data_IF_086531031648
#
_entry.id   IF_086531031648
#
_cell.length_a   1.000
_cell.length_b   1.000
_cell.length_c   1.000
_cell.angle_alpha   90.00
_cell.angle_beta   90.00
_cell.angle_gamma   90.00
#
_symmetry.space_group_name_H-M   'P 1'
#
loop_
_entity.id
_entity.type
_entity.pdbx_description
1 polymer ?
#
# COMPACT_ATOMS: atom_id res chain seq x y z
N UNK A 1 -16.68 16.03 18.13
CA UNK A 1 -16.40 16.75 16.23
C UNK A 1 -17.04 15.52 15.11
N UNK A 2 -17.59 15.71 14.83
CA UNK A 2 -18.46 14.71 13.95
C UNK A 2 -17.72 15.79 12.12
N UNK A 3 -16.73 15.38 11.77
CA UNK A 3 -16.68 15.34 10.49
C UNK A 3 -16.88 14.43 9.50
N UNK A 4 -17.89 14.91 8.79
CA UNK A 4 -18.78 13.81 7.89
C UNK A 4 -17.73 13.49 6.71
N UNK A 5 -17.20 12.17 6.26
CA UNK A 5 -16.73 11.37 5.63
C UNK A 5 -17.01 11.84 3.65
N UNK A 6 -17.14 13.24 3.78
CA UNK A 6 -17.66 14.12 2.47
C UNK A 6 -16.67 14.77 2.05
N UNK A 7 -16.09 15.32 3.48
CA UNK A 7 -14.98 16.89 3.20
C UNK A 7 -13.73 15.99 3.00
N UNK A 8 -13.19 14.68 3.49
CA UNK A 8 -12.15 13.56 3.27
C UNK A 8 -12.15 13.65 1.71
N UNK A 9 -13.37 12.93 1.45
CA UNK A 9 -12.82 12.71 0.35
C UNK A 9 -13.49 13.87 -1.30
N UNK A 10 -13.41 14.71 -0.75
CA UNK A 10 -13.34 16.32 -1.71
C UNK A 10 -11.61 16.72 -1.52
N UNK A 11 -11.00 16.30 -0.62
CA UNK A 11 -9.56 16.75 -0.52
C UNK A 11 -8.95 15.65 -1.45
N UNK A 12 -9.08 14.42 -1.03
CA UNK A 12 -8.41 13.69 -1.65
C UNK A 12 -8.77 13.74 -3.46
N UNK A 13 -9.88 14.11 -4.24
CA UNK A 13 -10.22 14.31 -5.80
C UNK A 13 -9.52 15.67 -5.92
N UNK A 14 -9.11 16.38 -5.40
CA UNK A 14 -7.93 17.40 -5.65
C UNK A 14 -6.59 17.01 -5.79
N UNK A 15 -6.16 16.18 -5.05
CA UNK A 15 -4.75 15.72 -5.13
C UNK A 15 -4.43 14.70 -6.50
N UNK A 16 -5.31 13.77 -6.71
CA UNK A 16 -5.65 13.18 -7.87
C UNK A 16 -5.91 14.12 -8.91
N UNK A 17 -6.09 14.83 -8.83
CA UNK A 17 -6.59 15.78 -10.31
C UNK A 17 -5.11 16.66 -10.76
N UNK A 18 -4.49 17.02 -9.90
CA UNK A 18 -2.75 17.49 -9.82
C UNK A 18 -2.08 16.62 -10.64
N UNK A 19 -2.32 15.18 -10.40
CA UNK A 19 -1.01 14.03 -10.95
C UNK A 19 -1.80 13.72 -12.67
N UNK A 20 -2.70 13.96 -13.11
CA UNK A 20 -3.44 13.43 -14.16
C UNK A 20 -3.17 15.17 -15.10
N UNK A 21 -3.48 16.37 -14.68
CA UNK A 21 -2.85 17.69 -15.14
C UNK A 21 -1.56 17.61 -15.91
N UNK A 22 -0.61 17.08 -14.97
CA UNK A 22 0.97 17.60 -14.98
C UNK A 22 1.15 16.66 -16.59
N UNK A 23 0.57 15.83 -17.83
CA UNK A 23 0.94 15.17 -18.84
C UNK A 23 0.28 15.15 -20.16
N UNK A 24 -0.51 16.75 -20.26
CA UNK A 24 -1.10 17.37 -21.42
C UNK A 24 -0.72 18.60 -22.29
N UNK A 25 0.10 18.81 -22.11
CA UNK A 25 0.53 20.44 -23.36
C UNK A 25 1.84 19.98 -23.92
N UNK A 26 1.09 19.28 -25.49
CA UNK A 26 1.98 20.43 -26.72
C UNK A 26 1.61 19.25 -28.14
N UNK A 27 0.37 19.96 -28.42
CA UNK A 27 1.09 20.45 -29.94
C UNK A 27 -0.24 20.03 -30.51
N UNK A 28 -1.18 21.37 -31.09
CA UNK A 28 -1.79 21.43 -32.59
C UNK A 28 -1.16 21.94 -33.60
N UNK A 29 -1.71 21.67 -34.99
CA UNK A 29 -1.71 22.46 -36.00
C UNK A 29 -0.76 21.95 -36.92
N UNK A 30 -1.36 21.15 -37.97
CA UNK A 30 -1.75 21.94 -39.33
C UNK A 30 -2.75 21.03 -40.15
N UNK A 31 -3.81 21.83 -40.64
CA UNK A 31 -5.01 21.01 -41.50
C UNK A 31 -4.32 20.98 -42.86
N UNK A 32 -5.18 19.82 -43.38
CA UNK A 32 -5.15 19.96 -45.12
C UNK A 32 -6.11 18.78 -45.17
N UNK A 33 -7.26 19.14 -45.86
CA UNK A 33 -8.75 18.27 -46.23
C UNK A 33 -8.40 18.03 -47.44
N UNK A 34 -8.93 16.29 -47.61
CA UNK A 34 -9.60 16.18 -49.23
C UNK A 34 -10.32 15.11 -48.69
N UNK A 35 -11.68 14.63 -49.51
CA UNK A 35 -12.62 14.07 -49.01
C UNK A 35 -12.88 12.26 -49.92
N UNK A 36 -13.82 11.75 -49.79
CA UNK A 36 -13.57 10.41 -49.47
C UNK A 36 -13.60 9.44 -50.56
N UNK A 37 -13.05 8.09 -50.54
CA UNK A 37 -13.86 6.94 -51.01
C UNK A 37 -13.01 5.88 -51.31
N UNK A 38 -13.15 4.65 -51.03
CA UNK A 38 -12.69 3.34 -51.51
C UNK A 38 -11.63 2.78 -50.78
N UNK A 39 -11.47 2.26 -49.62
CA UNK A 39 -10.75 0.55 -50.17
C UNK A 39 -11.05 -0.03 -48.51
N UNK A 40 -11.82 -1.01 -48.28
CA UNK A 40 -11.98 -1.97 -47.30
C UNK A 40 -12.04 -3.40 -48.05
N UNK A 41 -10.19 -3.74 -47.97
CA UNK A 41 -9.91 -4.83 -47.77
C UNK A 41 -9.17 -5.50 -46.86
N UNK A 42 -10.19 -6.53 -46.48
CA UNK A 42 -9.58 -6.87 -44.81
C UNK A 42 -8.17 -7.79 -44.95
N UNK A 43 -7.15 -7.77 -43.81
CA UNK A 43 -6.26 -8.21 -43.54
C UNK A 43 -6.76 -8.96 -42.46
N UNK A 44 -6.54 -10.00 -42.30
CA UNK A 44 -6.76 -11.17 -41.24
C UNK A 44 -5.35 -11.02 -40.57
N UNK A 45 -5.06 -10.57 -39.61
CA UNK A 45 -4.17 -10.95 -38.85
C UNK A 45 -4.48 -11.79 -37.64
N UNK A 46 -3.52 -13.64 -38.49
CA UNK A 46 -3.86 -14.68 -37.63
C UNK A 46 -2.22 -14.57 -37.38
N UNK A 47 -1.63 -14.18 -35.91
CA UNK A 47 -0.76 -14.13 -35.67
C UNK A 47 -0.58 -14.74 -34.35
N UNK A 48 0.12 -16.37 -34.10
CA UNK A 48 0.11 -16.98 -33.12
C UNK A 48 1.18 -16.56 -32.19
N UNK A 49 0.50 -15.89 -31.06
CA UNK A 49 1.30 -15.11 -29.82
C UNK A 49 1.51 -16.27 -29.24
N UNK A 50 3.16 -16.68 -29.26
CA UNK A 50 3.79 -17.46 -28.08
C UNK A 50 4.03 -16.70 -26.63
N UNK A 51 3.20 -17.64 -25.73
CA UNK A 51 3.77 -17.24 -24.39
C UNK A 51 5.13 -17.04 -24.24
N UNK A 52 5.10 -16.00 -23.59
CA UNK A 52 6.98 -15.32 -23.03
C UNK A 52 7.72 -16.22 -22.37
N UNK A 53 8.40 -16.93 -22.36
CA UNK A 53 9.57 -17.77 -21.88
C UNK A 53 10.00 -16.54 -20.59
N UNK A 54 9.16 -17.14 -19.35
CA UNK A 54 9.82 -16.13 -17.97
C UNK A 54 11.44 -16.57 -17.95
N UNK A 55 12.36 -15.43 -17.90
CA UNK A 55 13.37 -16.20 -17.25
C UNK A 55 13.78 -16.82 -16.08
N UNK A 56 14.12 -17.87 -15.80
CA UNK A 56 14.72 -18.46 -14.74
C UNK A 56 15.38 -17.74 -13.61
N UNK A 57 14.88 -17.86 -12.36
CA UNK A 57 15.16 -16.97 -11.43
C UNK A 57 16.31 -17.11 -10.94
N UNK A 58 17.12 -16.11 -10.28
CA UNK A 58 18.32 -15.91 -10.15
C UNK A 58 18.76 -16.53 -8.47
N UNK A 59 19.38 -17.30 -8.64
CA UNK A 59 19.79 -18.14 -7.97
C UNK A 59 19.60 -17.28 -6.05
N UNK A 60 19.02 -18.00 -5.01
CA UNK A 60 18.52 -17.17 -4.23
C UNK A 60 19.52 -17.12 -2.93
N UNK A 61 20.52 -18.35 -3.30
CA UNK A 61 21.78 -18.67 -2.37
C UNK A 61 22.97 -17.48 -1.61
N UNK A 62 22.45 -16.53 -2.32
CA UNK A 62 23.74 -15.17 -2.14
C UNK A 62 23.20 -14.15 -1.63
N UNK A 63 22.01 -14.02 -1.04
CA UNK A 63 21.43 -12.86 -0.22
C UNK A 63 21.67 -13.17 1.19
N UNK A 64 22.84 -12.33 1.69
CA UNK A 64 23.65 -12.44 2.57
C UNK A 64 22.79 -11.93 3.88
N UNK A 65 22.89 -12.39 5.22
CA UNK A 65 22.25 -11.80 6.58
C UNK A 65 21.09 -11.33 6.58
N UNK A 66 20.30 -12.22 7.48
CA UNK A 66 18.69 -12.14 7.69
C UNK A 66 19.07 -11.26 8.74
N UNK A 67 19.22 -9.92 9.77
CA UNK A 67 18.45 -9.77 10.60
C UNK A 67 17.30 -9.83 11.71
N UNK A 68 17.06 -11.16 12.02
CA UNK A 68 16.16 -11.46 12.88
C UNK A 68 15.72 -10.66 14.20
N UNK A 69 14.69 -9.82 14.18
CA UNK A 69 15.03 -9.27 15.94
C UNK A 69 13.82 -9.89 16.60
N UNK A 70 14.08 -10.85 17.27
CA UNK A 70 13.19 -11.85 18.07
C UNK A 70 12.44 -10.93 19.05
N UNK A 71 10.94 -10.76 19.32
CA UNK A 71 10.76 -10.34 20.42
C UNK A 71 10.66 -11.42 21.34
N UNK A 72 11.63 -11.69 22.38
CA UNK A 72 11.54 -12.77 23.39
C UNK A 72 11.24 -11.76 24.64
N UNK A 73 10.02 -11.41 25.16
CA UNK A 73 9.49 -11.58 26.23
C UNK A 73 8.05 -11.56 26.67
N UNK A 74 7.80 -12.97 27.64
CA UNK A 74 6.62 -13.34 27.56
C UNK A 74 6.05 -13.78 26.58
N UNK A 75 5.76 -15.75 27.11
CA UNK A 75 5.27 -17.01 26.10
C UNK A 75 3.59 -16.47 26.10
N UNK A 76 3.49 -15.58 24.88
CA UNK A 76 2.59 -15.93 24.02
C UNK A 76 2.56 -15.01 22.73
N UNK A 77 2.64 -15.85 21.78
CA UNK A 77 2.55 -14.97 20.25
C UNK A 77 4.13 -14.66 19.61
N UNK A 78 4.70 -15.35 19.18
CA UNK A 78 5.85 -15.19 18.03
C UNK A 78 5.93 -14.31 16.74
N UNK A 79 6.01 -12.69 17.39
CA UNK A 79 5.62 -11.81 16.50
C UNK A 79 7.22 -11.26 15.80
N UNK A 80 6.95 -11.35 14.72
CA UNK A 80 8.92 -10.88 13.94
C UNK A 80 8.45 -9.75 13.04
N UNK A 81 9.76 -9.36 13.67
CA UNK A 81 10.34 -8.43 12.72
C UNK A 81 10.85 -8.48 11.93
N UNK A 82 11.18 -8.41 10.72
CA UNK A 82 12.07 -9.08 9.29
C UNK A 82 12.74 -8.09 8.66
N UNK A 83 13.98 -7.19 8.80
CA UNK A 83 14.40 -6.58 7.82
C UNK A 83 15.31 -7.51 7.39
N UNK A 84 15.07 -7.21 5.73
CA UNK A 84 15.53 -7.94 4.91
C UNK A 84 17.08 -7.34 4.54
N UNK A 85 18.18 -7.52 3.81
CA UNK A 85 19.08 -6.35 3.41
C UNK A 85 20.18 -5.20 4.19
N UNK A 86 21.07 -5.14 4.13
CA UNK A 86 22.33 -4.47 4.75
C UNK A 86 21.62 -3.11 5.17
N UNK A 87 20.33 -2.53 5.18
CA UNK A 87 19.71 -1.38 5.55
C UNK A 87 19.66 -1.01 7.10
N UNK A 88 20.44 -0.18 7.72
CA UNK A 88 20.80 0.40 8.49
C UNK A 88 19.23 0.95 8.91
N UNK A 89 18.49 0.71 9.55
CA UNK A 89 17.18 1.34 10.12
C UNK A 89 17.10 1.93 11.07
N UNK A 90 16.98 2.90 11.59
CA UNK A 90 17.33 3.51 13.09
C UNK A 90 16.44 2.66 13.60
N UNK A 91 17.25 2.86 15.18
CA UNK A 91 16.79 2.10 16.45
C UNK A 91 15.10 2.39 16.60
N UNK A 92 15.00 3.90 16.53
CA UNK A 92 13.86 4.22 16.50
C UNK A 92 12.43 3.74 16.02
N UNK A 93 12.89 3.60 14.73
CA UNK A 93 12.10 2.79 13.60
C UNK A 93 11.53 1.75 13.91
N UNK A 94 12.74 0.85 14.13
CA UNK A 94 12.87 -0.71 14.89
C UNK A 94 11.74 -0.87 16.29
N UNK A 95 12.13 0.21 16.90
CA UNK A 95 11.32 -0.10 18.18
C UNK A 95 9.97 0.19 18.07
N UNK A 96 9.16 1.31 17.13
CA UNK A 96 7.98 1.44 16.89
C UNK A 96 7.33 0.72 16.16
N UNK A 97 8.14 -0.29 14.53
CA UNK A 97 7.38 -1.29 14.11
C UNK A 97 7.31 -2.74 15.40
N UNK A 98 7.88 -2.82 16.12
CA UNK A 98 7.87 -4.24 16.82
C UNK A 98 6.46 -3.33 18.14
N UNK A 99 6.51 -2.07 18.55
CA UNK A 99 5.52 -1.86 19.02
C UNK A 99 4.24 -2.10 18.62
N UNK A 100 4.48 -2.18 17.40
CA UNK A 100 2.51 -2.61 16.28
C UNK A 100 2.53 -4.10 16.15
N UNK A 101 3.09 -4.71 16.70
CA UNK A 101 3.34 -6.44 16.56
C UNK A 101 1.95 -7.01 18.05
N UNK A 102 1.23 -7.89 17.18
CA UNK A 102 0.67 -8.45 18.36
C UNK A 102 -1.02 -7.17 18.77
N UNK A 103 -0.75 -6.10 18.12
CA UNK A 103 -1.81 -4.89 18.37
C UNK A 103 -3.00 -5.79 17.90
N UNK A 104 -4.24 -5.33 17.74
CA UNK A 104 -5.34 -6.04 17.34
C UNK A 104 -5.84 -4.88 16.71
N UNK A 105 -6.39 -4.94 15.10
CA UNK A 105 -6.89 -4.06 14.58
C UNK A 105 -7.79 -3.99 14.62
N UNK A 106 -8.35 -2.79 15.59
CA UNK A 106 -10.05 -1.88 15.78
C UNK A 106 -10.54 -1.19 14.83
N UNK A 107 -9.78 -0.67 13.68
CA UNK A 107 -10.97 -0.35 13.48
C UNK A 107 -10.01 -0.28 11.27
N UNK A 108 -10.94 -0.38 10.47
CA UNK A 108 -10.71 -0.30 8.79
C UNK A 108 -11.16 0.80 7.93
N UNK A 109 -10.59 1.77 7.33
CA UNK A 109 -11.39 2.56 6.53
C UNK A 109 -10.33 2.57 5.47
N UNK A 110 -11.72 2.47 4.29
CA UNK A 110 -11.10 2.85 2.47
C UNK A 110 -11.46 4.04 2.34
N UNK A 111 -10.28 4.33 2.26
CA UNK A 111 -10.63 6.32 1.81
C UNK A 111 -9.98 6.14 0.16
N UNK A 112 -11.19 6.25 -1.01
CA UNK A 112 -10.72 6.14 -2.03
C UNK A 112 -10.35 4.47 -1.96
N UNK A 113 -9.07 4.76 -2.92
CA UNK A 113 -8.40 3.35 -2.92
C UNK A 113 -7.05 3.78 -1.82
N UNK A 114 -6.94 4.13 -0.64
CA UNK A 114 -6.29 4.31 0.20
C UNK A 114 -6.51 3.13 0.90
N UNK A 115 -6.13 2.23 1.96
CA UNK A 115 -6.38 1.55 3.09
C UNK A 115 -5.78 2.24 4.43
N UNK A 116 -6.44 2.11 5.34
CA UNK A 116 -6.22 2.24 6.97
C UNK A 116 -6.33 1.84 7.55
N UNK A 117 -5.43 1.13 8.50
CA UNK A 117 -5.90 0.21 9.97
C UNK A 117 -5.39 1.18 10.97
N UNK A 118 -6.61 0.51 11.79
CA UNK A 118 -6.49 1.64 13.52
C UNK A 118 -6.10 0.38 14.14
N UNK A 119 -5.06 0.31 14.47
CA UNK A 119 -4.35 -0.69 15.86
C UNK A 119 -4.76 0.17 16.97
N UNK A 120 -4.73 -0.91 18.02
CA UNK A 120 -5.50 -0.08 19.45
C UNK A 120 -6.66 1.44 19.41
N UNK A 121 -7.53 1.84 18.11
CA UNK A 121 -7.75 3.12 18.41
C UNK A 121 -8.71 3.33 17.64
N UNK A 122 -9.37 4.58 17.21
CA UNK A 122 -10.50 4.71 16.13
C UNK A 122 -10.47 6.05 15.79
N UNK A 123 -10.64 6.21 14.25
CA UNK A 123 -10.22 6.94 13.54
C UNK A 123 -10.78 8.93 14.48
N UNK A 124 -9.52 9.54 15.03
CA UNK A 124 -10.23 10.66 15.22
C UNK A 124 -9.44 10.31 17.38
N UNK A 125 -9.06 9.57 16.98
CA UNK A 125 -8.30 8.77 18.58
C UNK A 125 -6.64 9.76 18.31
N UNK A 126 -6.10 10.27 19.01
CA UNK A 126 -5.05 11.33 18.97
C UNK A 126 -4.19 10.92 20.40
N UNK A 127 -4.66 10.33 20.82
CA UNK A 127 -4.21 9.71 22.27
C UNK A 127 -3.19 8.16 22.69
N UNK A 128 -3.78 7.41 21.76
CA UNK A 128 -3.32 6.02 22.18
C UNK A 128 -3.62 5.46 20.14
N UNK A 129 -2.67 4.50 20.33
CA UNK A 129 -2.80 3.32 19.52
C UNK A 129 -2.16 4.00 18.14
N UNK A 130 -2.27 3.05 17.02
CA UNK A 130 -1.59 3.65 15.73
C UNK A 130 -2.59 3.84 15.06
N UNK A 131 -2.08 3.88 13.67
CA UNK A 131 -2.63 4.23 12.16
C UNK A 131 -1.39 3.53 11.35
N UNK A 132 -1.65 2.66 10.40
CA UNK A 132 -1.17 2.35 9.58
C UNK A 132 -1.81 2.81 8.51
N UNK A 133 -1.07 4.18 7.20
CA UNK A 133 -1.94 4.17 6.26
C UNK A 133 -1.02 3.67 5.28
N UNK A 134 -2.13 2.86 3.41
CA UNK A 134 -1.05 2.35 2.24
C UNK A 134 -1.68 3.31 1.64
N UNK A 135 -0.92 4.46 0.87
CA UNK A 135 -1.22 5.01 -0.21
C UNK A 135 -0.90 4.13 -1.78
N UNK A 136 -1.09 4.61 -2.80
CA UNK A 136 -2.39 3.43 -3.60
C UNK A 136 -2.01 2.57 -5.00
N UNK A 137 -0.84 1.69 -3.96
CA UNK A 137 -0.82 0.56 -4.57
C UNK A 137 -0.52 -0.10 -3.47
N UNK A 138 -1.26 -1.02 -3.18
CA UNK A 138 -1.56 -2.44 -1.99
C UNK A 138 -2.68 -3.32 -2.46
N UNK A 139 -2.04 -4.43 -2.15
CA UNK A 139 -2.62 -6.01 -1.91
C UNK A 139 -3.23 -6.07 -1.33
N UNK A 140 -4.58 -7.02 -1.09
CA UNK A 140 -5.12 -7.68 0.46
C UNK A 140 -5.16 -8.92 -0.27
N UNK A 141 -4.48 -9.98 -0.02
CA UNK A 141 -4.15 -11.13 -0.13
C UNK A 141 -4.58 -11.92 0.90
N UNK A 142 -4.86 -13.36 0.79
CA UNK A 142 -4.28 -14.58 1.33
C UNK A 142 -2.53 -15.62 1.15
N UNK A 143 -2.79 -17.05 1.45
CA UNK A 143 -1.70 -17.45 0.86
C UNK A 143 -1.97 -18.06 -0.37
N UNK A 144 -3.19 -18.00 -1.23
CA UNK A 144 -3.65 -18.77 -2.37
C UNK A 144 -3.72 -17.54 -3.48
N UNK A 145 -4.04 -16.25 -3.00
CA UNK A 145 -4.83 -15.94 -4.18
C UNK A 145 -4.94 -14.16 -3.40
N UNK A 146 -4.81 -12.77 -3.93
CA UNK A 146 -4.99 -11.61 -4.24
C UNK A 146 -6.73 -11.94 -4.05
N UNK A 147 -7.19 -11.04 -3.08
CA UNK A 147 -8.77 -10.85 -2.99
C UNK A 147 -9.15 -9.84 -3.51
N UNK A 148 -8.23 -8.74 -2.84
CA UNK A 148 -8.52 -7.27 -3.53
C UNK A 148 -7.07 -6.45 -3.83
N UNK A 149 -7.81 -5.33 -4.47
CA UNK A 149 -6.49 -4.22 -4.33
C UNK A 149 -6.79 -2.95 -4.55
N UNK A 150 -5.75 -1.98 -4.59
CA UNK A 150 -6.17 -0.44 -4.34
C UNK A 150 -6.80 -0.15 -5.92
N UNK A 151 -6.71 -0.84 -7.28
CA UNK A 151 -7.18 -0.78 -8.09
C UNK A 151 -8.62 -0.91 -8.38
N UNK A 152 -8.59 -2.06 -7.68
CA UNK A 152 -10.19 -2.53 -7.70
C UNK A 152 -11.24 -1.58 -7.03
N UNK A 153 -10.65 -0.60 -5.67
CA UNK A 153 -11.18 0.65 -4.51
C UNK A 153 -11.42 1.68 -5.60
N UNK A 154 -10.90 1.80 -6.81
CA UNK A 154 -10.51 3.16 -7.43
C UNK A 154 -11.68 2.88 -8.79
N UNK A 155 -13.38 3.47 -8.16
CA UNK A 155 -14.11 2.98 -8.88
C UNK A 155 -15.08 3.90 -8.20
N UNK A 156 -16.18 4.51 -9.31
CA UNK A 156 -16.87 5.68 -9.29
C UNK A 156 -18.27 5.12 -8.39
N UNK A 157 -18.75 3.90 -8.70
CA UNK A 157 -19.60 2.94 -8.05
C UNK A 157 -19.35 2.42 -6.51
N UNK A 158 -20.31 3.33 -5.91
CA UNK A 158 -20.34 4.20 -4.28
C UNK A 158 -20.72 2.08 -3.58
N UNK A 159 -21.77 1.99 -4.58
CA UNK A 159 -21.73 0.51 -4.12
C UNK A 159 -21.13 -1.02 -4.26
N UNK A 160 -20.45 -0.83 -5.52
CA UNK A 160 -19.03 -1.51 -5.65
C UNK A 160 -17.64 -1.28 -4.60
N UNK A 161 -17.71 0.07 -4.12
CA UNK A 161 -16.66 0.49 -2.83
C UNK A 161 -17.18 0.13 -1.60
N UNK A 162 -18.16 -0.12 -1.28
CA UNK A 162 -19.03 -0.46 -0.31
C UNK A 162 -18.71 -1.65 -0.26
N UNK A 163 -19.04 -2.99 -1.26
CA UNK A 163 -18.72 -4.03 -0.95
C UNK A 163 -17.19 -4.38 -1.26
N UNK A 164 -16.50 -4.05 -1.73
CA UNK A 164 -15.03 -3.99 -1.34
C UNK A 164 -14.42 -3.78 -0.05
N UNK A 165 -14.81 -2.58 0.54
CA UNK A 165 -14.96 -2.28 2.26
C UNK A 165 -15.63 -3.00 2.93
N UNK A 166 -16.36 -3.73 2.42
CA UNK A 166 -16.88 -5.13 3.82
C UNK A 166 -16.25 -6.37 3.78
N UNK A 167 -15.12 -6.50 2.77
CA UNK A 167 -13.94 -7.34 2.51
C UNK A 167 -12.70 -7.03 3.97
N UNK A 168 -13.05 -6.25 4.18
CA UNK A 168 -11.76 -6.13 5.62
C UNK A 168 -12.32 -6.17 6.59
N UNK A 169 -13.78 -6.29 6.92
CA UNK A 169 -13.97 -6.82 8.28
C UNK A 169 -13.70 -8.04 9.20
N UNK A 170 -13.02 -8.62 7.97
CA UNK A 170 -12.24 -10.51 8.67
C UNK A 170 -11.34 -9.67 9.17
N UNK A 171 -11.05 -8.20 9.02
CA UNK A 171 -9.55 -7.99 9.83
C UNK A 171 -9.79 -7.46 11.33
N UNK A 172 -11.24 -6.92 11.79
CA UNK A 172 -11.22 -6.85 13.03
C UNK A 172 -11.04 -7.55 14.05
N UNK A 173 -10.49 -7.42 15.24
CA UNK A 173 -9.80 -7.77 16.39
C UNK A 173 -8.95 -8.43 16.11
N UNK A 174 -8.27 -8.94 14.84
CA UNK A 174 -7.37 -9.79 14.20
C UNK A 174 -5.81 -8.75 14.93
N UNK A 175 -4.83 -9.86 15.56
CA UNK A 175 -3.60 -9.44 15.42
C UNK A 175 -2.63 -8.88 14.31
N UNK A 176 -2.02 -8.10 14.64
CA UNK A 176 -1.02 -7.78 13.20
C UNK A 176 0.59 -8.97 14.39
N UNK A 177 0.60 -9.91 13.07
CA UNK A 177 1.41 -10.39 13.35
C UNK A 177 2.67 -10.41 12.92
N UNK A 178 3.46 -10.40 11.68
CA UNK A 178 4.67 -9.64 11.21
C UNK A 178 4.40 -8.45 10.22
N UNK A 179 5.27 -7.49 10.74
CA UNK A 179 5.65 -6.29 9.99
C UNK A 179 7.02 -7.26 9.20
N UNK A 180 7.18 -6.77 7.37
CA UNK A 180 8.25 -6.78 7.10
C UNK A 180 8.61 -5.71 5.87
N UNK A 181 9.79 -5.39 6.01
CA UNK A 181 10.20 -4.13 4.72
C UNK A 181 10.96 -4.11 4.01
N UNK A 182 11.12 -4.60 3.04
CA UNK A 182 11.28 -4.73 1.39
C UNK A 182 12.47 -3.88 1.05
N UNK A 183 14.33 -4.57 1.07
CA UNK A 183 15.01 -3.87 1.26
C UNK A 183 15.03 -2.79 0.33
N UNK A 184 14.62 -2.87 -0.89
CA UNK A 184 15.13 -2.23 -2.33
C UNK A 184 14.30 -1.01 -2.78
N UNK A 185 12.68 -1.86 -2.37
CA UNK A 185 11.08 -0.99 -2.52
C UNK A 185 11.37 -0.58 -1.09
N UNK A 186 11.62 -0.36 -0.29
CA UNK A 186 10.95 -0.36 0.89
C UNK A 186 9.25 -0.61 0.96
N UNK A 187 8.87 -1.86 0.19
CA UNK A 187 7.22 -2.09 0.52
C UNK A 187 7.09 -2.89 2.10
N UNK A 188 6.40 -2.33 2.11
CA UNK A 188 5.41 -2.66 3.97
C UNK A 188 4.54 -3.85 3.62
N UNK A 189 4.84 -5.03 4.12
CA UNK A 189 4.12 -6.11 4.28
C UNK A 189 3.24 -6.51 5.74
N UNK A 190 2.33 -6.53 5.64
CA UNK A 190 1.64 -6.55 6.89
C UNK A 190 0.84 -8.00 7.28
N UNK A 191 1.38 -9.37 7.92
CA UNK A 191 0.82 -10.40 7.73
C UNK A 191 -0.53 -10.19 9.34
N UNK A 192 -1.39 -9.94 9.26
CA UNK A 192 -2.53 -10.24 10.36
C UNK A 192 -2.78 -11.42 10.18
N UNK A 193 -3.35 -11.99 11.73
CA UNK A 193 -3.40 -13.44 11.76
C UNK A 193 -2.13 -14.08 11.07
N UNK A 194 -2.79 -16.30 10.91
CA UNK A 194 -1.88 -16.26 10.59
C UNK A 194 -2.00 -16.73 8.26
N UNK A 195 -3.32 -16.48 8.25
CA UNK A 195 -3.73 -16.29 7.03
C UNK A 195 -3.67 -15.06 5.86
N UNK A 196 -3.96 -14.02 6.33
CA UNK A 196 -4.09 -12.86 5.88
C UNK A 196 -2.80 -11.92 5.58
N UNK A 197 -2.92 -11.28 4.49
CA UNK A 197 -1.75 -10.43 3.82
C UNK A 197 -1.97 -9.09 3.42
N UNK A 198 -1.91 -8.36 3.70
CA UNK A 198 -1.37 -6.93 3.18
C UNK A 198 -0.32 -6.26 2.43
N UNK A 199 0.44 -5.90 1.52
CA UNK A 199 1.34 -5.96 1.34
C UNK A 199 1.65 -4.18 0.45
N UNK A 200 2.07 -3.45 0.34
CA UNK A 200 2.54 -2.62 -0.41
C UNK A 200 3.07 -2.47 -1.65
N UNK A 201 3.37 -2.14 -2.90
CA UNK A 201 4.01 -2.54 -3.89
C UNK A 201 4.19 -1.38 -4.58
N UNK A 202 5.56 -0.62 -5.47
CA UNK A 202 6.36 0.75 -5.70
C UNK A 202 5.36 0.32 -7.13
N UNK A 203 5.18 1.46 -7.49
CA UNK A 203 4.44 1.85 -8.87
C UNK A 203 5.65 2.55 -9.43
N UNK A 204 6.18 3.53 -8.94
CA UNK A 204 6.77 4.30 -9.73
C UNK A 204 7.78 4.79 -8.44
N UNK A 205 9.24 4.69 -8.77
CA UNK A 205 9.98 4.69 -7.86
C UNK A 205 10.46 6.59 -7.33
N UNK A 206 9.50 7.65 -8.21
CA UNK A 206 9.26 8.73 -7.69
C UNK A 206 7.76 9.44 -6.82
N UNK A 207 7.62 7.90 -6.25
CA UNK A 207 6.18 7.93 -5.36
C UNK A 207 6.59 8.63 -4.09
N UNK A 208 6.09 9.67 -3.44
CA UNK A 208 6.98 10.37 -2.14
C UNK A 208 6.41 9.71 -0.87
N UNK A 209 5.23 9.03 -1.09
CA UNK A 209 4.52 8.04 -0.29
C UNK A 209 3.89 6.79 -0.46
N UNK A 210 4.49 5.89 -0.09
CA UNK A 210 3.97 4.51 -0.26
C UNK A 210 3.21 3.91 0.72
N UNK A 211 3.28 4.10 1.94
CA UNK A 211 2.68 3.98 3.27
C UNK A 211 3.11 4.92 4.49
N UNK A 212 2.33 4.98 5.67
CA UNK A 212 3.06 5.49 6.61
C UNK A 212 2.50 5.28 7.93
N UNK A 213 3.58 4.90 8.95
CA UNK A 213 2.79 4.93 10.11
C UNK A 213 3.29 5.89 11.06
N UNK A 214 1.14 6.08 12.30
CA UNK A 214 1.65 7.07 12.99
C UNK A 214 1.34 6.94 14.19
N UNK A 215 2.71 6.45 15.34
CA UNK A 215 2.11 6.54 16.37
C UNK A 215 1.69 8.29 17.56
N UNK A 216 0.64 8.01 17.77
CA UNK A 216 -0.92 9.09 18.44
C UNK A 216 0.21 9.30 19.47
N UNK A 217 0.48 8.26 20.68
CA UNK A 217 0.94 8.87 21.82
C UNK A 217 2.24 9.58 21.75
N UNK A 218 3.51 9.47 20.61
CA UNK A 218 4.52 10.19 21.03
C UNK A 218 4.35 10.79 19.57
N UNK A 219 3.18 11.34 18.93
CA UNK A 219 3.50 12.61 17.48
C UNK A 219 4.58 11.61 16.77
N UNK A 220 4.60 10.25 16.19
CA UNK A 220 5.81 10.84 15.64
C UNK A 220 4.81 9.71 14.32
N UNK A 221 5.99 9.71 12.87
CA UNK A 221 5.11 9.47 11.61
C UNK A 221 6.42 9.28 10.92
N UNK A 222 6.34 7.91 10.59
CA UNK A 222 6.92 6.66 9.88
C UNK A 222 6.80 6.69 8.79
N UNK A 223 7.42 7.07 7.31
CA UNK A 223 6.96 7.02 5.99
C UNK A 223 7.91 6.04 5.72
N UNK A 224 7.61 5.43 4.77
CA UNK A 224 8.17 4.66 3.66
C UNK A 224 7.69 4.87 2.08
N UNK A 225 8.73 5.44 1.69
CA UNK A 225 8.54 5.50 -0.12
C UNK A 225 10.18 4.79 -0.75
N UNK A 226 9.69 4.53 -2.22
CA UNK A 226 10.64 3.29 -2.61
C UNK A 226 12.46 4.04 -2.70
N UNK A 227 12.67 5.18 -1.69
CA UNK A 227 13.68 5.63 -1.95
C UNK A 227 14.39 5.70 -0.11
N UNK A 228 13.73 5.99 0.15
CA UNK A 228 14.00 5.95 2.04
C UNK A 228 12.66 5.74 2.80
N UNK A 229 13.15 5.31 3.83
CA UNK A 229 12.45 5.19 5.26
C UNK A 229 12.82 6.59 6.31
N UNK A 230 11.50 7.19 6.73
CA UNK A 230 11.73 8.50 7.48
C UNK A 230 11.26 8.22 8.66
N UNK A 231 11.51 8.97 9.79
CA UNK A 231 10.70 9.39 11.03
C UNK A 231 10.39 11.01 10.92
N UNK A 232 8.92 11.62 10.73
CA UNK A 232 8.70 13.02 11.36
C UNK A 232 7.98 13.06 12.61
N UNK A 233 8.90 13.74 13.15
CA UNK A 233 7.69 14.18 14.52
C UNK A 233 7.00 15.33 14.52
N UNK A 234 5.63 15.15 14.58
CA UNK A 234 4.49 15.79 14.39
C UNK A 234 4.29 16.17 15.97
N UNK A 235 4.48 17.80 16.08
CA UNK A 235 4.19 18.08 17.28
C UNK A 235 2.96 18.27 17.35
N UNK A 236 2.01 17.98 18.27
CA UNK A 236 1.07 18.43 18.61
C UNK A 236 0.51 19.45 19.61
#
# INVERSE_FOLDING_TARGET
IQVTEQESSKVYRRRQQHHITSHSTRRAETSSTLGPEEAFRGSRFTGHIQPAKWPSHPDLRSLSRLNVVNAETLGESNAILYIEGGLTMSEEIQKILQSILNRPVQFVRLAGNSLILYLDCEPGDLKEGYSIWLEPTWHFRNNIEVITGSRAAQTEDEQEHFKISELFKQLFSKPIKRLTIEPITNDLQIEIDEEINIRTFVSDPSDEESWQIRDYIKGIRIIGNPRTIQTIKEFS
#
